data_IF_330548606934
#
_entry.id   IF_330548606934
#
_cell.length_a   1.000
_cell.length_b   1.000
_cell.length_c   1.000
_cell.angle_alpha   90.00
_cell.angle_beta   90.00
_cell.angle_gamma   90.00
#
_symmetry.space_group_name_H-M   'P 1'
#
loop_
_entity.id
_entity.type
_entity.pdbx_description
1 polymer ?
#
# COMPACT_ATOMS: atom_id res chain seq x y z
N UNK A 1 9.22 -2.42 -2.54
CA UNK A 1 8.17 -2.97 -1.91
C UNK A 1 7.64 -2.56 -0.44
N UNK A 2 6.12 -2.64 -0.16
CA UNK A 2 5.65 -2.65 1.31
C UNK A 2 5.56 -3.40 1.67
N UNK A 3 5.57 -3.57 3.17
CA UNK A 3 6.05 -4.45 4.03
C UNK A 3 4.43 -5.11 4.19
N UNK A 4 3.66 -4.54 3.95
CA UNK A 4 2.27 -4.99 4.31
C UNK A 4 1.54 -3.93 3.20
N UNK A 5 -0.16 -5.27 3.33
CA UNK A 5 -0.97 -5.07 2.46
C UNK A 5 -2.16 -4.79 2.67
N UNK A 6 -3.42 -3.68 2.26
CA UNK A 6 -4.69 -3.62 3.08
C UNK A 6 -4.58 -2.18 3.48
N UNK A 7 -5.80 -1.80 3.24
CA UNK A 7 -6.39 -0.61 4.11
C UNK A 7 -6.61 -0.15 5.32
N UNK A 8 -5.90 -0.86 6.09
CA UNK A 8 -6.05 -0.81 7.89
C UNK A 8 -5.22 0.70 7.95
N UNK A 9 -5.41 1.56 8.71
CA UNK A 9 -4.60 2.21 9.40
C UNK A 9 -3.70 1.67 10.42
N UNK A 10 -3.61 0.90 10.89
CA UNK A 10 -2.75 0.25 12.32
C UNK A 10 -1.92 -1.21 11.37
N UNK A 11 -1.13 -1.81 11.37
CA UNK A 11 -0.32 -2.50 10.98
C UNK A 11 -0.95 -2.66 9.23
N UNK A 12 -1.71 -1.38 8.58
CA UNK A 12 -1.97 -1.91 6.90
C UNK A 12 -1.17 -0.92 6.43
N UNK A 13 -1.22 -1.00 4.80
CA UNK A 13 -0.57 -0.36 3.57
C UNK A 13 0.31 1.11 4.50
N UNK A 14 -0.63 1.73 4.80
CA UNK A 14 -0.03 3.27 5.29
C UNK A 14 1.10 3.43 6.12
N UNK A 15 0.86 2.41 7.73
CA UNK A 15 1.91 2.35 8.15
C UNK A 15 3.37 2.12 7.42
N UNK A 16 3.13 0.91 6.54
CA UNK A 16 4.28 0.35 5.54
C UNK A 16 4.73 1.54 4.70
N UNK A 17 4.07 2.69 4.14
CA UNK A 17 4.38 3.62 3.89
C UNK A 17 5.49 4.58 4.17
N UNK A 18 4.24 5.01 5.76
CA UNK A 18 5.20 6.14 6.84
C UNK A 18 6.35 5.55 6.88
N UNK A 19 6.63 4.35 7.33
CA UNK A 19 8.20 3.55 7.22
C UNK A 19 9.27 3.42 5.82
N UNK A 20 8.69 3.47 4.67
CA UNK A 20 9.31 3.83 3.59
C UNK A 20 9.72 5.50 3.76
N UNK A 21 8.78 6.46 3.10
CA UNK A 21 9.25 7.83 3.96
C UNK A 21 9.94 7.95 4.98
N UNK A 22 9.50 7.89 5.76
CA UNK A 22 11.03 7.24 7.13
C UNK A 22 12.42 7.07 6.45
N UNK A 23 12.95 6.15 6.02
CA UNK A 23 13.90 5.73 5.77
C UNK A 23 14.11 6.73 4.63
N UNK A 24 13.40 7.15 3.64
CA UNK A 24 13.20 8.29 2.35
C UNK A 24 14.54 9.26 3.03
N UNK A 25 13.54 10.25 3.36
CA UNK A 25 13.78 10.82 4.69
C UNK A 25 15.34 10.87 5.59
N UNK A 26 15.62 9.37 6.33
CA UNK A 26 16.91 9.08 6.80
C UNK A 26 17.70 9.41 5.86
N UNK A 27 17.73 8.76 4.46
CA UNK A 27 19.03 8.10 3.46
C UNK A 27 18.84 8.94 2.57
N UNK A 28 18.27 9.88 2.15
CA UNK A 28 18.49 10.91 0.91
C UNK A 28 18.27 10.06 -0.26
N UNK A 29 18.20 8.77 -0.20
CA UNK A 29 18.00 7.42 -1.70
C UNK A 29 16.74 7.92 -2.00
N UNK A 30 16.84 7.92 -3.48
CA UNK A 30 15.75 8.33 -4.25
C UNK A 30 15.08 6.84 -4.09
N UNK A 31 13.63 6.95 -4.10
CA UNK A 31 12.35 5.90 -3.77
C UNK A 31 11.74 5.69 -5.08
N UNK A 32 11.30 4.40 -5.61
CA UNK A 32 9.94 3.77 -6.07
C UNK A 32 8.61 3.65 -5.57
N UNK A 33 7.68 3.59 -5.16
CA UNK A 33 6.99 3.01 -4.72
C UNK A 33 6.23 2.34 -5.68
N UNK A 34 6.54 0.97 -5.71
CA UNK A 34 5.70 -0.07 -6.74
C UNK A 34 4.03 0.04 -6.12
N UNK A 35 3.22 -0.17 -6.72
CA UNK A 35 1.91 -1.00 -7.04
C UNK A 35 1.16 0.01 -5.81
N UNK A 36 1.10 1.02 -5.99
CA UNK A 36 0.99 1.36 -4.41
C UNK A 36 -0.37 1.48 -4.12
N UNK A 37 -1.47 1.47 -5.15
CA UNK A 37 -2.68 1.43 -4.99
C UNK A 37 -3.42 -0.18 -5.10
N UNK A 38 -2.68 -1.02 -5.63
CA UNK A 38 -3.01 -2.48 -5.78
C UNK A 38 -2.71 -2.75 -4.24
N UNK A 39 -2.18 -2.57 -3.45
CA UNK A 39 -1.62 -2.35 -2.32
C UNK A 39 -2.25 -1.88 -0.89
N UNK A 40 -2.72 -0.52 -1.66
CA UNK A 40 -3.00 0.32 -0.41
C UNK A 40 -4.74 0.06 -0.41
N UNK A 41 -5.49 -0.22 -1.68
CA UNK A 41 -6.74 -0.23 -1.75
C UNK A 41 -7.73 0.89 -1.60
N UNK A 42 -8.66 0.47 -0.44
CA UNK A 42 -9.48 1.77 -0.01
C UNK A 42 -8.40 3.24 0.64
N UNK A 43 -7.52 2.54 0.92
CA UNK A 43 -6.82 3.95 1.53
C UNK A 43 -5.58 4.53 0.62
N UNK A 44 -6.01 4.30 -0.68
CA UNK A 44 -5.19 5.01 -1.86
C UNK A 44 -5.22 6.34 -1.92
N UNK A 45 -6.14 7.32 -1.65
CA UNK A 45 -5.82 8.63 -2.10
C UNK A 45 -4.84 8.79 -0.82
N UNK A 46 -4.93 8.59 0.48
CA UNK A 46 -4.04 9.02 1.68
C UNK A 46 -3.07 8.70 1.54
N UNK A 47 -2.58 7.38 0.60
CA UNK A 47 -1.47 7.27 -0.08
C UNK A 47 -0.93 8.05 -0.88
N UNK A 48 -1.44 8.44 -1.70
CA UNK A 48 -0.79 9.69 -2.69
C UNK A 48 -0.66 11.00 -2.24
N UNK A 49 -1.61 12.03 -0.87
CA UNK A 49 -1.62 12.71 -0.45
C UNK A 49 -0.06 13.03 0.20
N UNK A 50 -0.22 11.47 1.18
CA UNK A 50 1.24 11.22 1.38
C UNK A 50 2.63 11.33 0.99
N UNK A 51 2.36 10.51 -0.48
CA UNK A 51 3.68 10.58 -1.64
C UNK A 51 3.97 12.28 -2.22
N UNK A 52 2.87 12.93 -2.67
CA UNK A 52 2.59 14.43 -3.05
C UNK A 52 3.05 15.29 -2.02
N UNK A 53 2.84 15.00 -0.67
CA UNK A 53 4.07 16.07 0.57
C UNK A 53 5.00 15.67 0.67
N UNK A 54 5.98 14.35 0.70
CA UNK A 54 6.63 14.11 0.69
C UNK A 54 7.44 14.61 -0.11
N UNK A 55 6.96 14.49 -1.84
CA UNK A 55 8.07 15.16 -2.95
C UNK A 55 7.78 16.41 -3.08
N UNK A 56 6.53 17.51 -2.16
CA UNK A 56 7.16 18.84 -2.41
C UNK A 56 7.89 19.61 -1.32
N UNK A 57 8.25 18.36 -0.27
CA UNK A 57 9.21 18.63 0.61
C UNK A 57 10.76 18.14 0.69
N UNK A 58 11.10 17.95 -0.78
CA UNK A 58 11.87 17.83 -1.45
C UNK A 58 12.85 16.28 -1.56
N UNK A 59 11.78 15.03 -1.30
CA UNK A 59 12.39 13.89 -1.25
C UNK A 59 12.25 13.48 -2.60
N UNK A 60 13.53 12.73 -3.32
CA UNK A 60 13.27 12.01 -4.25
C UNK A 60 12.66 11.02 -3.97
N UNK A 61 11.02 11.01 -4.50
CA UNK A 61 10.25 9.97 -4.58
C UNK A 61 9.37 9.97 -5.75
N UNK A 62 8.61 9.04 -6.20
CA UNK A 62 8.07 8.38 -7.32
C UNK A 62 7.32 7.07 -6.85
N UNK A 63 5.92 7.32 -7.83
CA UNK A 63 4.86 6.01 -7.56
C UNK A 63 4.66 5.42 -8.80
N UNK A 64 4.29 4.39 -9.13
CA UNK A 64 3.45 3.71 -10.34
C UNK A 64 2.10 3.18 -9.70
N UNK A 65 1.13 3.36 -10.95
CA UNK A 65 -0.21 2.53 -10.76
C UNK A 65 -0.46 1.84 -12.08
N UNK A 66 -1.36 0.32 -11.32
CA UNK A 66 -1.41 -0.32 -12.15
C UNK A 66 -3.13 0.31 -13.04
N UNK A 67 -3.14 -0.29 -14.48
CA UNK A 67 -4.84 0.70 -15.11
C UNK A 67 -6.05 -0.57 -14.56
N UNK A 68 -6.20 -0.57 -13.23
CA UNK A 68 -7.47 -1.73 -12.71
C UNK A 68 -7.67 -0.92 -11.32
N UNK A 69 -8.70 -1.62 -11.12
CA UNK A 69 -9.38 -1.34 -9.39
C UNK A 69 -9.52 -2.17 -8.24
N UNK A 70 -8.27 -3.23 -8.91
CA UNK A 70 -8.21 -3.81 -7.70
C UNK A 70 -6.61 -4.28 -7.19
N UNK A 71 -6.20 -4.79 -6.18
CA UNK A 71 -5.75 -5.61 -5.88
C UNK A 71 -5.39 -7.24 -6.32
N UNK A 72 -3.82 -8.13 -7.03
CA UNK A 72 -4.39 -9.13 -6.89
C UNK A 72 -3.19 -10.12 -6.30
N UNK A 73 -3.54 -11.33 -5.90
CA UNK A 73 -2.72 -12.50 -5.23
C UNK A 73 -3.48 -13.63 -5.66
N UNK A 74 -2.87 -14.60 -5.13
CA UNK A 74 -3.36 -15.86 -5.02
C UNK A 74 -3.55 -16.19 -3.91
N UNK A 75 -4.71 -17.31 -3.94
CA UNK A 75 -5.75 -17.15 -3.07
C UNK A 75 -5.34 -18.00 -1.84
N UNK A 76 -4.21 -19.14 -2.09
CA UNK A 76 -3.36 -19.48 -1.03
C UNK A 76 -2.62 -18.75 -0.55
N UNK A 77 -2.26 -17.53 -0.29
CA UNK A 77 -0.85 -16.42 -0.24
C UNK A 77 -1.60 -16.36 1.51
N UNK A 78 -0.68 -15.88 1.95
CA UNK A 78 -0.22 -15.57 3.36
C UNK A 78 -1.81 -14.78 3.92
N UNK A 79 -1.65 -13.91 3.03
CA UNK A 79 -2.88 -13.08 2.94
C UNK A 79 -4.27 -13.58 3.54
N UNK A 80 -4.73 -14.87 3.28
CA UNK A 80 -5.64 -15.16 3.48
C UNK A 80 -5.73 -16.11 4.65
N UNK A 81 -4.61 -16.56 5.33
CA UNK A 81 -4.15 -17.68 6.12
C UNK A 81 -4.95 -17.17 7.27
N UNK A 82 -5.69 -15.98 8.06
CA UNK A 82 -6.06 -15.97 9.15
C UNK A 82 -7.44 -15.72 9.07
N UNK A 83 -8.23 -15.21 9.90
CA UNK A 83 -9.99 -14.84 9.73
C UNK A 83 -9.78 -13.66 9.62
N UNK A 84 -9.11 -12.84 9.90
CA UNK A 84 -8.73 -11.21 9.99
C UNK A 84 -8.55 -10.60 8.77
N UNK A 85 -8.64 -11.52 7.88
CA UNK A 85 -8.50 -10.87 6.25
C UNK A 85 -9.35 -9.64 5.65
N UNK A 86 -10.26 -10.29 5.83
CA UNK A 86 -11.66 -9.57 5.94
C UNK A 86 -11.53 -7.96 6.28
N UNK A 87 -11.26 -8.10 7.49
CA UNK A 87 -10.72 -6.64 8.06
C UNK A 87 -9.64 -6.09 7.98
N UNK A 88 -8.52 -6.79 7.57
CA UNK A 88 -7.35 -6.06 7.41
C UNK A 88 -7.74 -5.32 6.02
N UNK A 89 -8.25 -6.06 4.74
CA UNK A 89 -8.47 -5.63 3.24
C UNK A 89 -9.68 -5.02 3.49
N UNK A 90 -10.48 -4.87 4.30
CA UNK A 90 -11.74 -4.32 3.65
C UNK A 90 -13.11 -4.61 2.97
N UNK A 91 -12.88 -6.12 2.50
CA UNK A 91 -13.13 -6.77 1.42
C UNK A 91 -13.96 -8.44 2.45
N UNK A 92 -15.07 -9.13 1.47
CA UNK A 92 -15.56 -10.38 1.88
C UNK A 92 -15.35 -11.25 1.05
N UNK A 93 -15.85 -12.41 0.82
CA UNK A 93 -15.38 -13.28 -0.46
C UNK A 93 -16.39 -12.63 -1.48
N UNK A 94 -17.39 -11.93 -1.41
CA UNK A 94 -17.87 -11.31 -2.64
C UNK A 94 -17.38 -10.24 -3.59
N UNK A 95 -16.23 -9.88 -2.73
CA UNK A 95 -14.54 -8.74 -3.36
C UNK A 95 -13.81 -10.08 -4.39
N UNK A 96 -13.59 -11.28 -3.76
CA UNK A 96 -12.83 -12.17 -4.87
C UNK A 96 -13.51 -12.15 -6.13
N UNK A 97 -12.35 -12.09 -6.89
CA UNK A 97 -12.47 -12.52 -8.36
C UNK A 97 -11.70 -13.34 -9.33
N UNK A 98 -11.83 -13.74 -10.05
CA UNK A 98 -10.82 -15.22 -10.79
C UNK A 98 -10.49 -13.85 -12.20
#
# INVERSE_FOLDING_TARGET
HMRHFGAQEKNGSLAALQEILALGACTKAAINVCHLHSTCLAATHKALELIHDAHKNGMDITTEFYPYLAGCSTIDSALFNDDLWQEQLGINYNGLTY
#
